data_IF_806657693699
#
_entry.id   IF_806657693699
#
_cell.length_a   1.000
_cell.length_b   1.000
_cell.length_c   1.000
_cell.angle_alpha   90.00
_cell.angle_beta   90.00
_cell.angle_gamma   90.00
#
_symmetry.space_group_name_H-M   'P 1'
#
loop_
_entity.id
_entity.type
_entity.pdbx_description
1 polymer ?
#
# COMPACT_ATOMS: atom_id res chain seq x y z
N UNK A 1 30.90 -9.55 5.62
CA UNK A 1 30.31 -8.55 6.08
C UNK A 1 29.41 -8.88 7.03
N UNK A 2 29.33 -8.18 8.34
CA UNK A 2 28.69 -8.25 9.38
C UNK A 2 26.99 -7.61 8.83
N UNK A 3 25.67 -7.79 9.46
CA UNK A 3 24.56 -7.91 9.37
C UNK A 3 24.64 -6.59 10.05
N UNK A 4 25.53 -5.97 10.81
CA UNK A 4 25.22 -4.69 11.59
C UNK A 4 25.54 -3.61 10.92
N UNK A 5 26.99 -4.36 9.94
CA UNK A 5 27.56 -3.17 9.06
C UNK A 5 27.07 -2.38 7.73
N UNK A 6 25.70 -3.65 7.19
CA UNK A 6 25.08 -3.37 6.18
C UNK A 6 23.75 -2.60 6.65
N UNK A 7 23.44 -2.54 8.12
CA UNK A 7 22.56 -1.87 8.26
C UNK A 7 22.68 -0.45 8.99
N UNK A 8 23.84 0.07 9.43
CA UNK A 8 24.75 0.86 9.66
C UNK A 8 25.07 1.44 8.10
N UNK A 9 25.25 1.33 7.27
CA UNK A 9 26.05 1.40 5.73
C UNK A 9 23.99 1.63 5.24
N UNK A 10 23.23 0.80 5.19
CA UNK A 10 22.01 1.79 4.41
C UNK A 10 21.45 2.57 5.37
N UNK A 11 21.31 2.89 7.21
CA UNK A 11 21.08 3.82 7.78
C UNK A 11 22.16 5.33 7.06
N UNK A 12 23.12 5.27 6.79
CA UNK A 12 24.05 6.47 6.32
C UNK A 12 23.58 6.92 5.15
N UNK A 13 23.40 5.81 4.05
CA UNK A 13 23.15 6.27 2.67
C UNK A 13 21.43 6.74 2.66
N UNK A 14 20.62 6.14 3.89
CA UNK A 14 19.73 6.85 3.66
C UNK A 14 19.65 8.25 4.20
N UNK A 15 20.55 8.63 5.57
CA UNK A 15 20.88 9.95 6.07
C UNK A 15 21.33 10.72 5.22
N UNK A 16 22.14 10.33 3.80
CA UNK A 16 22.81 11.33 2.81
C UNK A 16 21.73 11.61 2.01
N UNK A 17 21.34 10.48 1.24
CA UNK A 17 20.14 10.47 0.55
C UNK A 17 19.03 11.34 0.96
N UNK A 18 18.82 11.47 2.09
CA UNK A 18 17.68 12.08 2.90
C UNK A 18 18.19 13.27 3.65
N UNK A 19 19.58 13.65 3.72
CA UNK A 19 20.02 14.82 4.20
C UNK A 19 18.57 16.31 4.58
N UNK A 20 18.07 16.38 5.14
CA UNK A 20 17.49 17.67 5.60
C UNK A 20 17.57 18.65 4.42
N UNK A 21 17.66 18.93 3.50
CA UNK A 21 17.60 19.98 2.81
C UNK A 21 16.28 20.95 3.46
N UNK A 22 16.54 22.31 3.58
CA UNK A 22 15.97 23.14 4.39
C UNK A 22 15.03 23.61 3.08
N UNK A 23 15.28 23.31 1.63
CA UNK A 23 14.14 23.06 0.30
C UNK A 23 13.47 22.02 -0.30
N UNK A 24 12.25 21.76 -0.12
CA UNK A 24 12.05 20.72 -0.82
C UNK A 24 10.92 21.05 -2.10
N UNK A 25 11.41 20.58 -3.47
CA UNK A 25 10.01 21.03 -4.71
C UNK A 25 9.95 19.70 -5.04
N UNK A 26 8.42 20.26 -5.05
CA UNK A 26 7.41 19.06 -5.89
C UNK A 26 7.11 19.32 -7.26
N UNK A 27 7.26 18.54 -7.71
CA UNK A 27 6.79 18.73 -9.22
C UNK A 27 5.74 17.54 -9.47
N UNK A 28 4.42 17.40 -9.46
CA UNK A 28 3.13 16.91 -9.44
C UNK A 28 2.17 17.15 -10.92
N UNK A 29 2.26 16.02 -11.77
CA UNK A 29 1.17 16.18 -12.66
C UNK A 29 -0.52 15.33 -12.36
N UNK A 30 -1.72 16.19 -11.90
CA UNK A 30 -2.76 15.22 -12.12
C UNK A 30 -3.97 15.19 -13.14
N UNK A 31 -4.16 14.11 -13.23
CA UNK A 31 -5.61 13.92 -14.40
C UNK A 31 -6.69 15.08 -13.63
N UNK A 32 -6.83 15.85 -13.57
CA UNK A 32 -7.67 16.71 -13.07
C UNK A 32 -7.74 18.33 -13.62
N UNK A 33 -8.92 18.90 -13.30
CA UNK A 33 -8.84 20.73 -14.22
C UNK A 33 -7.99 21.64 -13.56
N UNK A 34 -7.61 22.48 -13.99
CA UNK A 34 -6.27 23.44 -12.87
C UNK A 34 -7.15 24.06 -12.70
N UNK A 35 -8.15 24.70 -12.44
CA UNK A 35 -9.21 24.91 -11.26
C UNK A 35 -9.19 23.77 -10.13
N UNK A 36 -9.76 22.75 -10.33
CA UNK A 36 -9.95 21.68 -8.97
C UNK A 36 -8.91 21.97 -8.39
N UNK A 37 -7.58 21.52 -9.13
CA UNK A 37 -6.16 21.62 -8.46
C UNK A 37 -5.75 22.70 -7.68
N UNK A 38 -5.97 23.69 -8.22
CA UNK A 38 -5.92 25.15 -7.50
C UNK A 38 -7.34 25.67 -6.26
N UNK A 39 -8.23 25.18 -6.41
CA UNK A 39 -9.40 25.00 -5.62
C UNK A 39 -8.71 23.95 -3.97
N UNK A 40 -7.95 22.91 -4.23
CA UNK A 40 -7.25 22.07 -3.43
C UNK A 40 -6.03 22.86 -2.94
N UNK A 41 -5.19 23.05 -3.45
CA UNK A 41 -3.64 23.91 -3.07
C UNK A 41 -4.07 25.29 -2.11
N UNK A 42 -5.51 26.07 -2.68
CA UNK A 42 -5.91 27.38 -2.17
C UNK A 42 -6.41 27.08 -1.38
N UNK A 43 -6.75 26.66 0.29
CA UNK A 43 -8.04 27.13 0.62
C UNK A 43 -8.83 28.52 1.14
N UNK A 44 -9.84 28.11 1.15
CA UNK A 44 -10.78 29.45 1.37
C UNK A 44 -11.56 29.41 2.15
N UNK A 45 -12.34 30.54 3.35
CA UNK A 45 -13.04 30.34 3.86
C UNK A 45 -14.42 29.98 3.13
N UNK A 46 -15.11 30.39 2.40
CA UNK A 46 -15.92 29.97 1.94
C UNK A 46 -16.07 28.40 1.53
N UNK A 47 -15.17 27.48 1.21
CA UNK A 47 -14.78 26.58 0.80
C UNK A 47 -15.01 25.12 2.10
N UNK A 48 -15.41 24.29 2.22
CA UNK A 48 -15.16 23.25 3.33
C UNK A 48 -13.74 22.20 3.10
N UNK A 49 -13.37 22.03 4.46
CA UNK A 49 -11.69 21.89 4.34
C UNK A 49 -12.11 20.11 4.18
N UNK A 50 -11.13 20.31 3.01
CA UNK A 50 -10.66 19.15 2.46
C UNK A 50 -9.15 17.98 3.38
N UNK A 51 -8.32 18.36 3.91
CA UNK A 51 -7.14 17.95 4.38
C UNK A 51 -7.62 17.05 6.03
N UNK A 52 -7.57 16.25 5.84
CA UNK A 52 -7.83 15.11 6.49
C UNK A 52 -7.17 15.36 8.26
N UNK A 53 -6.06 15.80 8.03
CA UNK A 53 -4.49 16.09 8.89
C UNK A 53 -5.28 17.71 9.72
N UNK A 54 -5.96 18.48 9.19
CA UNK A 54 -6.39 19.59 9.33
C UNK A 54 -7.96 19.49 10.21
N UNK A 55 -8.10 19.91 11.42
CA UNK A 55 -9.68 19.75 11.90
C UNK A 55 -10.36 21.04 11.53
N UNK A 56 -10.02 22.22 11.53
CA UNK A 56 -10.29 23.29 10.87
C UNK A 56 -9.75 24.48 10.40
N UNK A 57 -9.99 25.17 9.80
CA UNK A 57 -9.23 26.43 9.76
C UNK A 57 -9.97 27.99 10.13
N UNK A 58 -9.47 28.49 11.36
CA UNK A 58 -9.96 29.79 12.27
C UNK A 58 -9.93 30.86 11.24
N UNK A 59 -10.11 30.69 9.90
CA UNK A 59 -9.86 32.61 9.45
C UNK A 59 -10.60 33.39 10.14
N UNK A 60 -9.17 34.70 9.59
CA UNK A 60 -9.35 36.17 10.87
C UNK A 60 -10.78 36.51 10.44
N UNK A 61 -11.67 37.02 11.53
CA UNK A 61 -12.92 38.18 10.81
C UNK A 61 -12.46 38.63 9.49
N UNK A 62 -13.21 38.48 8.53
CA UNK A 62 -13.39 39.26 7.01
C UNK A 62 -11.84 39.17 6.66
N UNK A 63 -11.01 38.01 6.82
CA UNK A 63 -9.75 37.84 6.17
C UNK A 63 -9.82 36.76 5.42
N UNK A 64 -9.53 36.66 4.42
CA UNK A 64 -9.26 34.91 3.39
C UNK A 64 -7.59 35.19 3.22
N UNK A 65 -7.00 36.17 3.53
CA UNK A 65 -5.89 35.55 3.73
C UNK A 65 -5.25 35.23 5.15
N UNK A 66 -5.50 35.41 6.43
CA UNK A 66 -4.71 34.97 7.57
C UNK A 66 -5.95 33.77 8.41
N UNK A 67 -5.12 32.92 8.57
CA UNK A 67 -6.00 31.60 9.46
C UNK A 67 -5.03 31.40 10.79
N UNK A 68 -5.61 30.67 11.90
CA UNK A 68 -4.80 29.73 12.73
C UNK A 68 -5.36 28.14 12.09
N UNK A 69 -4.99 27.48 11.78
CA UNK A 69 -5.21 26.45 11.39
C UNK A 69 -5.09 25.47 12.90
N UNK A 70 -6.00 24.26 12.97
CA UNK A 70 -5.74 23.47 14.01
C UNK A 70 -5.60 21.99 13.70
N UNK A 71 -4.67 21.59 14.05
CA UNK A 71 -4.58 19.96 13.37
C UNK A 71 -5.29 19.31 14.47
N UNK A 72 -6.12 18.01 13.96
CA UNK A 72 -5.92 16.82 14.08
C UNK A 72 -5.24 16.49 15.49
N UNK A 73 -5.26 16.46 16.76
CA UNK A 73 -4.13 16.16 17.78
C UNK A 73 -3.62 17.66 18.57
N UNK A 74 -4.59 18.78 18.24
CA UNK A 74 -4.06 19.17 19.31
C UNK A 74 -3.17 20.58 18.74
N UNK A 75 -2.51 20.63 18.17
CA UNK A 75 -1.11 21.05 17.32
C UNK A 75 -1.88 22.19 16.44
N UNK A 76 -1.30 23.52 16.86
CA UNK A 76 -1.44 24.83 15.90
C UNK A 76 -0.47 25.70 15.14
N UNK A 77 -1.04 26.24 14.07
CA UNK A 77 -0.05 27.10 13.27
C UNK A 77 -0.09 28.43 12.88
N UNK A 78 -0.20 29.16 13.02
CA UNK A 78 -0.70 30.52 12.34
C UNK A 78 -0.04 30.56 10.52
N UNK A 79 -1.42 30.87 10.20
CA UNK A 79 -1.70 30.67 8.45
C UNK A 79 -1.65 31.92 7.95
N UNK A 80 -0.32 32.36 6.80
CA UNK A 80 -1.01 33.28 6.26
C UNK A 80 -0.83 32.93 4.63
N UNK A 81 -1.51 33.37 3.81
CA UNK A 81 -1.61 33.28 2.04
C UNK A 81 -1.46 34.15 1.13
N UNK A 82 -0.74 34.72 0.18
CA UNK A 82 -0.93 35.71 -0.70
C UNK A 82 -1.17 35.18 -2.22
N UNK A 83 -2.35 34.65 -2.79
CA UNK A 83 -3.06 34.25 -3.77
C UNK A 83 -3.42 35.34 -5.02
N UNK A 84 -2.86 34.93 -6.48
CA UNK A 84 -3.19 35.19 -7.26
C UNK A 84 -3.84 34.63 -8.45
N UNK A 85 -4.67 34.62 -8.05
CA UNK A 85 -5.74 33.70 -8.86
C UNK A 85 -5.67 33.82 -10.83
N UNK A 86 -5.41 34.66 -11.04
CA UNK A 86 -5.11 34.84 -12.51
C UNK A 86 -3.81 34.31 -12.84
N UNK A 87 -2.90 33.93 -12.52
CA UNK A 87 -2.08 33.45 -13.03
C UNK A 87 -1.82 32.07 -12.23
N UNK A 88 -2.80 31.97 -11.02
CA UNK A 88 -2.83 30.52 -10.44
C UNK A 88 -1.60 29.97 -10.00
N UNK A 89 -0.90 31.21 -8.83
CA UNK A 89 0.30 31.28 -7.98
C UNK A 89 0.10 31.65 -6.77
N UNK A 90 0.22 31.20 -5.74
CA UNK A 90 0.29 31.55 -4.58
C UNK A 90 1.63 31.61 -3.27
N UNK A 91 1.63 32.00 -2.74
CA UNK A 91 2.63 31.88 -1.59
C UNK A 91 1.55 31.98 -0.43
N UNK A 92 2.53 30.95 0.82
CA UNK A 92 1.62 30.42 1.77
C UNK A 92 3.12 30.39 2.94
N UNK A 93 2.58 30.63 3.68
CA UNK A 93 3.33 30.72 5.00
C UNK A 93 2.57 30.05 6.32
N UNK A 94 3.51 29.29 6.97
CA UNK A 94 2.79 28.53 8.22
C UNK A 94 3.83 29.07 9.21
N UNK A 95 3.77 29.07 10.29
CA UNK A 95 4.29 29.36 11.87
C UNK A 95 3.64 28.11 12.42
N UNK A 96 4.08 26.99 12.77
CA UNK A 96 3.98 25.86 13.56
C UNK A 96 4.31 26.50 15.19
N UNK A 97 3.09 26.27 15.53
CA UNK A 97 3.46 26.58 17.29
C UNK A 97 4.01 25.32 17.64
N UNK A 98 4.42 25.70 19.14
CA UNK A 98 5.18 24.46 19.84
C UNK A 98 4.00 24.41 20.76
N UNK A 99 4.13 23.22 22.11
CA UNK A 99 3.14 23.07 22.89
C UNK A 99 2.52 24.17 24.07
N UNK A 100 3.34 25.11 24.37
CA UNK A 100 3.38 26.39 24.93
C UNK A 100 2.75 27.29 24.08
N UNK A 101 2.41 27.06 22.99
CA UNK A 101 1.86 28.32 21.76
C UNK A 101 3.23 29.36 21.30
N UNK A 102 4.14 28.76 21.38
CA UNK A 102 5.41 29.61 20.60
C UNK A 102 5.71 29.36 19.91
N UNK A 103 5.98 30.35 18.46
CA UNK A 103 6.71 30.13 17.75
C UNK A 103 8.03 29.21 17.03
N UNK A 104 7.69 27.91 17.01
CA UNK A 104 8.62 27.05 16.54
C UNK A 104 9.64 26.66 15.24
N UNK A 105 8.76 26.37 14.03
CA UNK A 105 9.11 26.29 12.65
C UNK A 105 7.76 27.26 11.63
N UNK A 106 9.16 28.04 11.21
CA UNK A 106 8.65 28.55 10.04
C UNK A 106 8.23 27.42 8.73
N UNK A 107 7.94 27.67 7.79
CA UNK A 107 7.17 26.89 6.51
C UNK A 107 6.73 27.55 5.63
N UNK A 108 7.52 27.96 4.42
CA UNK A 108 7.50 28.91 3.76
C UNK A 108 6.86 28.42 2.25
N UNK A 109 5.84 28.14 1.78
CA UNK A 109 5.74 27.24 0.28
C UNK A 109 5.08 28.42 -0.65
N UNK A 110 5.91 28.22 -1.70
CA UNK A 110 5.38 28.89 -3.20
C UNK A 110 5.16 27.69 -3.95
N UNK A 111 3.93 28.00 -4.74
CA UNK A 111 3.03 26.90 -5.37
C UNK A 111 2.98 27.71 -6.76
N UNK A 112 2.26 26.93 -8.00
CA UNK A 112 1.78 27.30 -8.99
C UNK A 112 1.10 26.34 -9.68
N UNK A 113 0.15 26.10 -10.00
CA UNK A 113 -1.19 25.25 -10.86
C UNK A 113 -0.60 25.45 -12.21
N UNK A 114 -0.43 24.99 -13.31
CA UNK A 114 -0.71 24.96 -14.53
C UNK A 114 -1.55 23.78 -15.57
N UNK A 115 -1.94 24.47 -16.72
CA UNK A 115 -2.21 23.46 -17.52
C UNK A 115 -1.57 22.53 -17.98
N UNK A 116 -1.73 21.31 -17.88
CA UNK A 116 -1.05 20.31 -18.82
C UNK A 116 -1.24 19.15 -19.46
N UNK A 117 -0.36 18.78 -20.89
CA UNK A 117 -1.18 17.83 -21.71
C UNK A 117 -1.78 16.49 -20.73
N UNK A 118 -1.56 16.56 -19.77
CA UNK A 118 -1.65 15.48 -18.63
C UNK A 118 -2.77 15.46 -17.67
N UNK A 119 -3.42 16.79 -18.10
CA UNK A 119 -4.45 17.16 -16.85
C UNK A 119 -4.05 18.82 -16.46
N UNK A 120 -3.26 18.61 -14.57
CA UNK A 120 -3.36 20.00 -14.51
C UNK A 120 -1.75 19.45 -13.64
N UNK A 121 -0.61 20.48 -14.11
CA UNK A 121 0.68 20.59 -13.15
C UNK A 121 0.55 21.26 -12.05
N UNK A 122 0.94 20.60 -10.85
CA UNK A 122 0.91 21.75 -9.52
C UNK A 122 2.55 21.73 -8.85
N UNK A 123 3.49 22.49 -9.08
CA UNK A 123 4.45 23.02 -8.74
C UNK A 123 4.74 23.35 -7.06
N UNK A 124 5.38 22.81 -6.80
CA UNK A 124 5.61 23.95 -5.14
C UNK A 124 6.63 23.47 -4.49
N UNK A 125 7.35 24.83 -3.67
CA UNK A 125 8.94 24.74 -3.49
C UNK A 125 8.65 25.65 -1.77
N UNK A 126 8.84 24.23 -1.35
CA UNK A 126 9.00 24.20 0.41
C UNK A 126 9.53 24.70 1.22
N UNK A 127 10.29 25.09 1.95
CA UNK A 127 10.93 26.19 2.81
C UNK A 127 10.66 25.96 4.23
N UNK A 128 12.23 25.45 4.79
CA UNK A 128 11.65 24.84 6.30
C UNK A 128 12.97 26.00 7.37
N UNK A 129 12.17 26.89 8.08
CA UNK A 129 13.33 27.47 9.04
C UNK A 129 12.84 27.15 10.30
N UNK A 130 13.97 27.37 10.83
CA UNK A 130 13.77 26.80 12.45
C UNK A 130 13.73 28.26 13.69
N UNK A 131 12.76 28.28 14.12
CA UNK A 131 12.62 29.68 14.66
C UNK A 131 12.62 29.73 16.34
N UNK A 132 12.45 28.19 16.63
CA UNK A 132 12.45 28.20 17.90
C UNK A 132 12.55 27.28 18.49
N UNK A 133 12.77 26.34 19.80
CA UNK A 133 12.89 25.08 20.65
C UNK A 133 11.72 24.23 20.02
N UNK A 134 12.39 23.32 19.67
CA UNK A 134 11.19 22.20 19.13
C UNK A 134 10.89 21.25 20.52
N UNK A 135 9.82 20.95 20.20
CA UNK A 135 9.28 20.28 21.11
C UNK A 135 8.96 18.65 20.77
N UNK A 136 8.83 17.39 21.29
CA UNK A 136 9.39 16.20 20.40
C UNK A 136 8.76 15.61 19.82
N UNK A 137 7.67 16.22 19.58
CA UNK A 137 6.97 15.88 18.51
C UNK A 137 7.38 16.46 17.19
N UNK A 138 7.46 18.06 17.03
CA UNK A 138 8.37 19.06 16.07
C UNK A 138 9.69 17.74 15.29
N UNK A 139 10.50 17.59 16.07
CA UNK A 139 11.60 16.90 16.83
C UNK A 139 11.36 15.49 15.65
N UNK A 140 10.37 14.92 15.92
CA UNK A 140 10.08 13.59 15.09
C UNK A 140 9.55 14.08 13.73
N UNK A 141 8.72 14.78 13.59
CA UNK A 141 8.33 15.95 12.28
C UNK A 141 9.62 16.37 11.47
N UNK A 142 10.65 16.62 11.95
CA UNK A 142 11.78 16.99 11.49
C UNK A 142 12.87 15.57 10.71
N UNK A 143 12.89 14.47 11.25
CA UNK A 143 13.87 13.76 10.92
C UNK A 143 12.65 13.12 10.25
N UNK A 144 11.34 13.18 9.87
CA UNK A 144 10.34 12.33 8.65
C UNK A 144 10.38 13.53 7.63
N UNK A 145 11.32 14.51 7.49
CA UNK A 145 10.67 15.30 6.86
C UNK A 145 10.76 14.87 5.31
N UNK A 146 12.19 14.31 4.98
CA UNK A 146 12.32 13.22 3.65
C UNK A 146 11.54 12.69 3.21
N UNK A 147 10.33 11.68 3.84
CA UNK A 147 9.28 11.59 3.59
C UNK A 147 8.06 12.58 3.24
N UNK A 148 8.03 13.45 3.85
CA UNK A 148 7.11 14.47 3.54
C UNK A 148 6.50 15.28 1.72
N UNK A 149 7.87 14.68 0.99
CA UNK A 149 7.34 14.57 -0.60
C UNK A 149 6.09 12.95 -0.43
N UNK A 150 6.11 12.00 0.51
CA UNK A 150 4.88 11.20 0.43
C UNK A 150 3.86 11.53 1.02
N UNK A 151 3.79 12.68 1.77
CA UNK A 151 2.61 12.64 2.59
C UNK A 151 1.77 13.65 1.90
N UNK A 152 2.53 14.87 1.39
CA UNK A 152 2.18 15.73 0.54
C UNK A 152 1.43 15.45 -0.66
N UNK A 153 2.14 14.71 -1.16
CA UNK A 153 1.34 13.61 -2.29
C UNK A 153 0.45 12.88 -2.24
N UNK A 154 0.07 12.56 -0.96
CA UNK A 154 -1.18 11.51 -0.32
C UNK A 154 -2.18 12.84 -0.15
N UNK A 155 -1.93 13.32 1.04
CA UNK A 155 -2.79 14.53 1.42
C UNK A 155 -3.47 15.24 0.10
N UNK A 156 -3.07 15.83 -1.09
CA UNK A 156 -3.36 16.40 -2.14
C UNK A 156 -3.96 15.39 -2.93
N UNK A 157 -3.66 14.43 -2.88
CA UNK A 157 -4.56 12.85 -3.95
C UNK A 157 -5.87 12.95 -3.39
N UNK A 158 -6.15 12.85 -2.00
CA UNK A 158 -7.00 12.41 -0.79
C UNK A 158 -7.78 14.33 -0.68
N UNK A 159 -7.64 14.91 -1.32
CA UNK A 159 -8.15 16.23 -1.24
C UNK A 159 -8.77 16.47 -2.61
N UNK A 160 -8.45 16.03 -3.43
CA UNK A 160 -8.68 15.89 -4.95
C UNK A 160 -10.06 14.69 -4.69
N UNK A 161 -9.69 13.88 -4.22
CA UNK A 161 -10.93 12.77 -4.15
C UNK A 161 -12.40 13.05 -3.38
N UNK A 162 -11.65 14.19 -2.28
CA UNK A 162 -13.13 14.28 -1.79
C UNK A 162 -13.81 15.67 -2.40
N UNK A 163 -13.17 15.88 -2.86
CA UNK A 163 -13.73 17.50 -4.00
C UNK A 163 -14.08 16.59 -5.31
N UNK A 164 -14.32 15.25 -5.41
CA UNK A 164 -14.72 14.56 -6.60
C UNK A 164 -13.76 15.21 -7.94
N UNK A 165 -12.67 15.57 -7.90
CA UNK A 165 -11.84 16.03 -9.04
C UNK A 165 -11.36 15.51 -10.04
N UNK A 166 -11.47 14.62 -9.54
CA UNK A 166 -11.17 12.80 -10.70
C UNK A 166 -12.22 12.55 -11.71
N UNK A 167 -13.15 12.45 -10.70
CA UNK A 167 -14.65 11.73 -11.24
C UNK A 167 -15.09 13.29 -12.22
N UNK A 168 -15.24 13.90 -11.93
CA UNK A 168 -15.41 15.39 -12.88
C UNK A 168 -14.20 15.14 -14.10
N UNK A 169 -13.31 15.28 -13.75
CA UNK A 169 -12.38 15.18 -15.12
C UNK A 169 -12.50 13.83 -16.23
N UNK A 170 -12.51 12.72 -15.20
CA UNK A 170 -13.09 11.57 -15.80
C UNK A 170 -14.16 11.35 -16.85
N UNK A 171 -15.39 12.29 -16.29
CA UNK A 171 -16.46 12.56 -17.42
C UNK A 171 -16.13 13.04 -18.48
N UNK A 172 -15.12 13.89 -18.50
CA UNK A 172 -15.06 14.98 -19.62
C UNK A 172 -14.03 14.58 -20.50
N UNK A 173 -12.84 14.18 -20.00
CA UNK A 173 -12.13 13.48 -20.88
C UNK A 173 -11.85 11.75 -21.09
N UNK A 174 -12.59 11.12 -20.66
CA UNK A 174 -12.65 10.30 -20.42
C UNK A 174 -11.71 9.11 -19.40
N UNK A 175 -12.20 7.56 -19.27
CA UNK A 175 -11.27 7.44 -18.32
C UNK A 175 -9.59 7.04 -18.67
N UNK A 176 -9.16 7.36 -17.96
CA UNK A 176 -7.48 7.24 -17.99
C UNK A 176 -6.89 5.75 -18.32
N UNK A 177 -6.68 5.94 -19.54
CA UNK A 177 -5.94 4.86 -20.64
C UNK A 177 -4.98 4.47 -19.44
N UNK A 178 -5.02 2.89 -18.85
CA UNK A 178 -4.54 2.52 -18.06
C UNK A 178 -2.96 2.07 -18.72
N UNK A 179 -1.96 2.39 -18.02
CA UNK A 179 -1.01 2.02 -18.48
C UNK A 179 -0.75 0.75 -18.84
N UNK A 180 0.16 0.25 -19.89
CA UNK A 180 0.18 -0.74 -20.60
C UNK A 180 0.51 -2.12 -19.17
N UNK A 181 -0.31 -2.71 -18.60
CA UNK A 181 -0.07 -3.51 -18.41
C UNK A 181 -0.01 -5.26 -18.76
N UNK A 182 1.17 -5.86 -18.48
CA UNK A 182 0.72 -7.45 -18.86
C UNK A 182 0.59 -8.30 -17.64
N UNK A 183 -0.57 -9.33 -17.65
CA UNK A 183 -1.42 -9.64 -16.55
C UNK A 183 -1.86 -9.16 -15.93
N UNK A 184 -2.43 -7.29 -15.49
CA UNK A 184 -2.48 -6.50 -14.53
C UNK A 184 -1.41 -6.06 -13.99
N UNK A 185 0.00 -6.45 -14.11
CA UNK A 185 0.85 -5.99 -13.71
C UNK A 185 1.36 -4.35 -14.07
N UNK A 186 1.41 -3.65 -12.76
CA UNK A 186 2.12 -1.90 -13.60
C UNK A 186 3.14 -2.09 -12.84
N UNK A 187 4.08 -2.52 -13.67
CA UNK A 187 6.04 -2.49 -13.66
C UNK A 187 6.39 -0.60 -13.51
N UNK A 188 6.98 -0.14 -12.62
CA UNK A 188 7.47 0.88 -12.52
C UNK A 188 9.30 0.03 -13.12
N UNK A 189 10.12 1.24 -13.49
CA UNK A 189 11.49 0.57 -13.57
C UNK A 189 12.14 0.29 -11.82
N UNK A 190 12.24 0.79 -11.10
CA UNK A 190 12.56 0.83 -9.61
C UNK A 190 11.64 -0.70 -9.01
N UNK A 191 10.47 -1.08 -9.58
CA UNK A 191 10.02 -2.39 -8.99
C UNK A 191 10.65 -3.25 -9.51
N UNK A 192 10.87 -2.81 -11.24
CA UNK A 192 11.48 -4.02 -11.95
C UNK A 192 12.88 -4.35 -11.70
N UNK A 193 14.08 -3.30 -11.16
CA UNK A 193 14.89 -3.68 -10.91
C UNK A 193 14.91 -4.56 -9.41
N UNK A 194 13.52 -3.86 -8.66
CA UNK A 194 13.85 -4.97 -7.27
C UNK A 194 13.73 -5.92 -7.60
N UNK A 195 12.55 -6.51 -8.13
CA UNK A 195 12.27 -7.82 -8.79
C UNK A 195 13.43 -8.28 -9.44
N UNK A 196 13.97 -7.61 -10.30
CA UNK A 196 15.09 -8.45 -10.76
C UNK A 196 16.88 -8.89 -10.11
N UNK A 197 16.62 -8.01 -9.19
CA UNK A 197 17.43 -8.30 -8.18
C UNK A 197 17.11 -9.34 -6.74
N UNK A 198 16.13 -9.39 -6.57
CA UNK A 198 15.32 -10.36 -5.52
C UNK A 198 15.38 -11.89 -6.47
N UNK A 199 14.86 -11.62 -7.73
CA UNK A 199 14.45 -13.31 -8.23
C UNK A 199 15.90 -13.40 -8.63
N UNK A 200 16.84 -12.59 -8.98
CA UNK A 200 18.18 -13.08 -8.85
C UNK A 200 19.12 -13.64 -7.85
N UNK A 201 18.96 -13.18 -6.55
CA UNK A 201 19.52 -13.68 -5.77
C UNK A 201 18.58 -14.80 -5.36
N UNK A 202 17.52 -15.00 -5.66
CA UNK A 202 17.03 -16.47 -5.36
C UNK A 202 17.11 -17.52 -6.28
N UNK A 203 17.50 -17.14 -7.45
CA UNK A 203 18.30 -18.22 -8.35
C UNK A 203 19.43 -18.68 -7.88
N UNK A 204 20.20 -17.42 -7.69
CA UNK A 204 21.62 -17.94 -6.88
C UNK A 204 21.50 -18.44 -5.94
N UNK A 205 20.85 -18.56 -5.11
CA UNK A 205 20.49 -18.83 -4.13
C UNK A 205 19.59 -20.37 -3.46
N UNK A 206 18.81 -20.40 -4.03
CA UNK A 206 17.79 -21.56 -4.32
C UNK A 206 17.44 -22.41 -5.42
N UNK A 207 18.53 -22.43 -6.79
CA UNK A 207 17.88 -22.36 -7.83
C UNK A 207 16.71 -21.88 -8.64
N UNK A 208 17.02 -21.32 -10.05
CA UNK A 208 16.52 -20.87 -10.95
C UNK A 208 14.62 -21.53 -11.04
N UNK A 209 14.69 -22.49 -11.15
CA UNK A 209 13.38 -23.16 -11.44
C UNK A 209 12.62 -23.24 -10.55
N UNK A 210 12.70 -23.22 -8.87
CA UNK A 210 12.49 -23.02 -7.63
C UNK A 210 11.61 -21.45 -7.59
N UNK A 211 12.61 -20.28 -8.22
CA UNK A 211 12.60 -19.59 -8.20
C UNK A 211 11.05 -18.73 -9.21
N UNK A 212 11.68 -19.46 -10.03
CA UNK A 212 10.69 -19.29 -11.75
C UNK A 212 8.70 -20.43 -10.96
N UNK A 213 8.89 -21.08 -10.49
CA UNK A 213 7.73 -21.88 -10.03
C UNK A 213 7.18 -20.60 -8.80
N UNK A 214 7.86 -20.25 -7.86
CA UNK A 214 7.10 -19.75 -7.05
C UNK A 214 6.96 -18.52 -7.46
N UNK A 215 7.19 -17.33 -8.58
CA UNK A 215 6.89 -16.35 -8.99
C UNK A 215 5.79 -16.25 -10.14
N UNK A 216 5.65 -17.45 -10.39
CA UNK A 216 4.36 -18.28 -11.58
C UNK A 216 3.26 -18.58 -10.37
N UNK A 217 3.54 -19.05 -9.34
CA UNK A 217 2.18 -19.50 -8.19
C UNK A 217 1.64 -17.96 -7.99
N UNK A 218 2.94 -17.34 -7.46
CA UNK A 218 2.33 -15.76 -7.04
C UNK A 218 1.66 -15.02 -8.41
N UNK A 219 2.26 -15.03 -9.27
CA UNK A 219 1.64 -14.16 -10.46
C UNK A 219 0.35 -14.83 -10.95
N UNK A 220 0.32 -16.24 -10.81
CA UNK A 220 -0.99 -16.27 -11.07
C UNK A 220 -2.26 -16.49 -9.88
N UNK A 221 -2.09 -16.48 -8.64
CA UNK A 221 -2.94 -15.65 -7.74
C UNK A 221 -3.28 -14.26 -7.84
N UNK A 222 -2.23 -13.27 -8.65
CA UNK A 222 -2.52 -12.28 -8.54
C UNK A 222 -3.22 -11.75 -9.50
N UNK A 223 -3.38 -12.44 -10.68
CA UNK A 223 -4.03 -12.62 -12.24
C UNK A 223 -5.27 -12.87 -11.48
N UNK A 224 -5.40 -13.80 -10.42
CA UNK A 224 -7.45 -13.76 -9.98
C UNK A 224 -7.87 -12.64 -9.32
N UNK A 225 -7.08 -12.35 -8.43
CA UNK A 225 -7.74 -10.83 -8.00
C UNK A 225 -8.22 -9.72 -9.25
N UNK A 226 -7.04 -9.56 -10.14
CA UNK A 226 -7.04 -8.94 -11.00
C UNK A 226 -8.21 -9.06 -12.06
N UNK A 227 -8.73 -10.49 -12.45
CA UNK A 227 -9.58 -10.93 -12.65
C UNK A 227 -11.40 -10.44 -12.47
N UNK A 228 -11.14 -10.73 -10.59
CA UNK A 228 -12.66 -10.44 -10.61
C UNK A 228 -12.81 -9.03 -10.63
N UNK A 229 -11.57 -8.16 -10.22
CA UNK A 229 -11.68 -6.56 -10.41
C UNK A 229 -11.74 -5.94 -11.50
N UNK A 230 -11.67 -6.52 -12.63
CA UNK A 230 -12.05 -6.10 -14.34
C UNK A 230 -13.03 -6.72 -14.70
N UNK A 231 -13.62 -8.04 -14.10
CA UNK A 231 -15.28 -8.23 -13.67
C UNK A 231 -16.13 -7.23 -13.38
N UNK A 232 -16.24 -6.38 -12.37
CA UNK A 232 -16.29 -5.77 -11.81
C UNK A 232 -16.50 -4.24 -12.05
N UNK A 233 -16.01 -3.56 -13.12
CA UNK A 233 -15.55 -2.78 -14.22
C UNK A 233 -13.99 -1.86 -14.10
N UNK A 234 -13.22 -2.15 -13.06
CA UNK A 234 -12.15 -1.73 -13.21
C UNK A 234 -11.32 -2.01 -13.77
N UNK A 235 -11.26 -1.44 -15.55
CA UNK A 235 -10.03 -1.53 -16.10
C UNK A 235 -9.14 -1.45 -15.69
N UNK A 236 -8.52 -0.18 -14.59
CA UNK A 236 -7.20 0.19 -14.50
C UNK A 236 -6.87 -0.83 -12.95
N UNK A 237 -7.53 -1.63 -13.01
CA UNK A 237 -6.86 -2.62 -11.85
C UNK A 237 -5.69 -2.80 -12.50
N UNK A 238 -4.33 -3.02 -11.26
CA UNK A 238 -3.23 -3.49 -11.61
C UNK A 238 -2.31 -3.77 -10.07
N UNK A 239 -1.52 -4.48 -10.09
CA UNK A 239 -0.50 -5.09 -9.36
C UNK A 239 0.65 -4.48 -9.23
N UNK A 240 0.88 -4.31 -8.07
CA UNK A 240 2.42 -3.95 -8.21
C UNK A 240 3.13 -5.67 -7.57
N UNK A 241 4.02 -5.78 -7.97
CA UNK A 241 4.61 -6.68 -7.23
C UNK A 241 5.60 -6.43 -6.71
N UNK A 242 5.64 -6.52 -5.66
CA UNK A 242 6.74 -6.20 -3.85
C UNK A 242 7.59 -7.76 -3.88
N UNK A 243 8.70 -7.69 -4.16
CA UNK A 243 9.61 -8.99 -3.78
C UNK A 243 9.64 -9.01 -2.04
N UNK A 244 9.74 -10.80 -1.90
CA UNK A 244 9.68 -10.97 -0.24
C UNK A 244 7.99 -10.42 0.03
N UNK A 245 6.61 -9.85 -0.43
CA UNK A 245 5.49 -10.26 0.37
C UNK A 245 4.55 -10.83 -0.30
N UNK A 246 5.55 -10.75 -1.84
CA UNK A 246 4.06 -10.67 -2.60
C UNK A 246 3.67 -9.51 -2.71
N UNK A 247 2.57 -9.12 -3.96
CA UNK A 247 2.65 -7.61 -4.30
C UNK A 247 1.45 -6.74 -3.25
N UNK A 248 1.11 -5.90 -4.35
CA UNK A 248 0.00 -4.85 -3.37
C UNK A 248 -1.01 -4.57 -4.89
N UNK A 249 -2.33 -5.20 -4.77
CA UNK A 249 -3.55 -4.75 -5.32
C UNK A 249 -3.71 -3.29 -5.17
N UNK A 250 -3.62 -2.45 -6.36
CA UNK A 250 -3.93 -1.16 -6.29
C UNK A 250 -5.18 -0.66 -6.83
N UNK A 251 -6.84 -1.42 -7.04
CA UNK A 251 -7.83 -0.95 -7.51
C UNK A 251 -8.10 0.50 -7.70
N UNK A 252 -8.85 1.09 -8.15
CA UNK A 252 -9.69 2.11 -8.35
C UNK A 252 -11.14 2.04 -8.01
N UNK A 253 -11.71 0.81 -7.13
CA UNK A 253 -13.04 1.07 -6.41
C UNK A 253 -12.53 1.32 -4.92
N UNK A 254 -12.82 3.30 -5.55
CA UNK A 254 -12.86 3.69 -3.47
C UNK A 254 -14.64 3.18 -2.98
N UNK A 255 -15.22 2.66 -3.66
CA UNK A 255 -17.12 2.47 -3.28
C UNK A 255 -17.23 1.19 -3.50
N UNK A 256 -16.07 -0.15 -3.12
CA UNK A 256 -16.47 -1.45 -3.40
C UNK A 256 -17.44 -1.80 -1.81
N UNK A 257 -18.73 -2.32 -1.72
CA UNK A 257 -19.55 -2.35 -0.93
C UNK A 257 -18.78 -3.85 -0.59
N UNK A 258 -18.91 -4.24 0.92
CA UNK A 258 -17.75 -5.48 1.68
C UNK A 258 -17.96 -6.78 0.96
N UNK A 259 -18.63 -6.90 0.24
CA UNK A 259 -19.21 -7.83 -0.41
C UNK A 259 -18.36 -8.39 -1.55
N UNK A 260 -18.42 -7.12 -2.62
CA UNK A 260 -17.34 -7.03 -3.71
C UNK A 260 -15.84 -7.41 -2.85
N UNK A 261 -15.63 -6.53 -2.12
CA UNK A 261 -14.48 -6.42 -1.74
C UNK A 261 -13.74 -7.97 -1.67
N UNK A 262 -14.79 -8.81 -0.58
CA UNK A 262 -14.74 -10.14 0.10
C UNK A 262 -14.60 -11.08 -1.50
N UNK A 263 -15.06 -10.56 -2.73
CA UNK A 263 -14.89 -11.40 -4.18
C UNK A 263 -13.74 -10.80 -4.68
N UNK A 264 -13.42 -9.86 -4.62
CA UNK A 264 -11.93 -9.68 -5.24
C UNK A 264 -10.95 -9.63 -4.20
N UNK A 265 -10.98 -10.28 -3.14
CA UNK A 265 -10.02 -11.25 -2.12
C UNK A 265 -10.01 -12.84 -2.24
N UNK A 266 -11.27 -12.82 -2.53
CA UNK A 266 -11.64 -14.30 -3.15
C UNK A 266 -11.00 -14.86 -4.10
N UNK A 267 -10.67 -14.15 -5.50
CA UNK A 267 -10.37 -13.82 -6.17
C UNK A 267 -8.59 -15.16 -6.50
N UNK A 268 -7.42 -14.42 -5.77
CA UNK A 268 -6.47 -15.08 -5.57
C UNK A 268 -6.46 -16.11 -5.25
N UNK A 269 -6.79 -16.47 -4.26
CA UNK A 269 -7.05 -17.96 -3.33
C UNK A 269 -7.71 -18.83 -4.47
N UNK A 270 -8.47 -18.37 -4.68
CA UNK A 270 -9.75 -19.17 -6.05
C UNK A 270 -8.52 -19.68 -7.38
N UNK A 271 -7.90 -18.40 -7.82
CA UNK A 271 -7.24 -18.93 -9.24
C UNK A 271 -6.03 -19.54 -8.47
N UNK A 272 -4.87 -19.51 -7.55
CA UNK A 272 -3.98 -19.93 -6.89
C UNK A 272 -4.19 -21.34 -6.61
N UNK A 273 -5.91 -21.60 -6.41
CA UNK A 273 -6.23 -23.49 -5.75
C UNK A 273 -6.35 -23.86 -7.07
N UNK A 274 -6.77 -23.75 -8.54
CA UNK A 274 -7.10 -23.90 -9.76
C UNK A 274 -5.92 -24.51 -10.03
N UNK A 275 -4.97 -23.46 -10.03
CA UNK A 275 -3.65 -23.43 -10.62
C UNK A 275 -2.93 -24.61 -9.89
N UNK A 276 -2.86 -24.77 -8.46
CA UNK A 276 -2.53 -25.55 -7.89
C UNK A 276 -2.92 -27.17 -8.36
N UNK A 277 -4.28 -27.58 -8.44
CA UNK A 277 -4.72 -28.25 -9.07
C UNK A 277 -4.31 -28.91 -10.63
N UNK A 278 -4.44 -28.01 -11.48
CA UNK A 278 -3.78 -27.85 -12.59
C UNK A 278 -2.15 -28.69 -13.04
N UNK A 279 -1.43 -28.09 -12.04
CA UNK A 279 -0.14 -28.70 -12.20
C UNK A 279 -0.13 -29.70 -11.63
N UNK A 280 -0.95 -30.46 -10.57
CA UNK A 280 -0.85 -31.75 -9.73
C UNK A 280 -1.53 -32.55 -10.60
N UNK A 281 -2.61 -32.30 -11.75
CA UNK A 281 -2.88 -33.11 -12.38
C UNK A 281 -2.15 -33.33 -13.46
N UNK A 282 -1.47 -32.45 -14.10
CA UNK A 282 -0.81 -32.75 -15.13
C UNK A 282 0.48 -33.60 -14.80
N UNK A 283 1.01 -33.40 -13.61
CA UNK A 283 2.43 -34.11 -12.92
C UNK A 283 1.33 -35.39 -12.94
N UNK A 284 -0.09 -35.88 -12.37
CA UNK A 284 0.12 -37.24 -11.90
C UNK A 284 -0.12 -37.64 -13.74
N UNK A 285 -0.45 -36.78 -14.54
CA UNK A 285 -0.78 -37.21 -15.64
C UNK A 285 -0.05 -37.56 -16.32
N UNK A 286 1.26 -36.99 -16.48
CA UNK A 286 2.61 -36.94 -17.48
C UNK A 286 3.47 -37.45 -16.34
N UNK A 287 3.12 -38.34 -15.67
CA UNK A 287 4.44 -38.92 -14.85
C UNK A 287 5.41 -37.91 -14.13
N UNK A 288 5.46 -36.29 -14.42
CA UNK A 288 5.99 -35.36 -14.32
C UNK A 288 6.54 -35.20 -12.70
N UNK A 289 7.82 -35.07 -11.35
CA UNK A 289 7.73 -34.83 -10.43
C UNK A 289 8.03 -33.30 -10.03
N UNK A 290 8.33 -32.68 -11.45
CA UNK A 290 8.49 -31.10 -11.59
C UNK A 290 7.64 -30.08 -11.55
N UNK A 291 6.48 -31.09 -12.31
CA UNK A 291 4.89 -30.38 -11.84
C UNK A 291 4.22 -30.99 -11.05
N UNK A 292 4.28 -31.79 -9.98
CA UNK A 292 3.54 -32.15 -8.63
C UNK A 292 4.33 -30.76 -7.60
N UNK A 293 5.57 -31.04 -7.92
CA UNK A 293 6.05 -29.98 -7.36
C UNK A 293 5.47 -28.60 -7.16
N UNK A 294 5.40 -27.97 -9.02
CA UNK A 294 4.56 -27.11 -9.00
C UNK A 294 3.53 -26.66 -8.21
N UNK A 295 2.72 -27.58 -8.32
CA UNK A 295 1.31 -27.92 -7.42
C UNK A 295 1.87 -27.62 -5.72
N UNK A 296 2.27 -28.48 -6.01
CA UNK A 296 2.85 -28.59 -4.06
C UNK A 296 3.29 -26.93 -3.52
N UNK A 297 4.10 -26.42 -4.32
CA UNK A 297 4.73 -25.16 -4.17
C UNK A 297 3.48 -23.94 -4.12
N UNK A 298 2.51 -24.10 -5.20
CA UNK A 298 1.88 -22.86 -5.26
C UNK A 298 0.44 -23.14 -4.28
N UNK A 299 0.52 -24.48 -4.07
CA UNK A 299 -0.51 -24.24 -2.46
C UNK A 299 -0.50 -23.98 -1.41
N UNK A 300 1.06 -24.13 -1.36
CA UNK A 300 1.44 -23.56 -0.15
C UNK A 300 1.96 -22.26 0.10
N UNK A 301 1.85 -21.36 -1.11
CA UNK A 301 1.74 -20.13 -1.46
C UNK A 301 0.37 -19.53 -0.80
N UNK A 302 -0.70 -19.83 -2.03
CA UNK A 302 -1.54 -19.65 -1.34
C UNK A 302 -2.42 -19.63 0.31
N UNK A 303 -1.78 -20.64 1.17
CA UNK A 303 -1.96 -20.84 2.55
C UNK A 303 -1.39 -20.39 2.93
N UNK A 304 -0.48 -19.54 2.92
CA UNK A 304 0.29 -18.81 3.32
C UNK A 304 -0.19 -17.33 2.98
N UNK A 305 -1.19 -17.35 2.23
CA UNK A 305 -1.83 -15.81 1.75
C UNK A 305 -3.21 -15.92 2.49
N UNK A 306 -3.69 -16.91 2.61
CA UNK A 306 -4.80 -17.54 3.30
C UNK A 306 -4.72 -17.62 5.12
N UNK A 307 -3.09 -17.06 5.02
CA UNK A 307 -3.33 -16.94 7.01
C UNK A 307 -3.70 -15.90 7.12
N UNK A 308 -4.52 -15.59 8.46
CA UNK A 308 -5.15 -15.10 9.40
C UNK A 308 -4.30 -13.41 9.79
N UNK A 309 -3.39 -13.01 9.10
CA UNK A 309 -2.86 -11.96 9.25
C UNK A 309 -2.52 -10.68 7.82
N UNK A 310 -3.15 -9.45 8.54
CA UNK A 310 -2.92 -8.82 7.34
C UNK A 310 -1.08 -8.33 7.50
N UNK A 311 -1.11 -8.44 6.36
CA UNK A 311 -1.95 -7.66 4.92
C UNK A 311 -2.01 -8.77 4.30
N UNK A 312 -2.12 -9.88 4.26
CA UNK A 312 -2.53 -11.50 3.49
C UNK A 312 -4.12 -10.96 3.20
N UNK A 313 -4.55 -11.84 2.23
CA UNK A 313 -5.89 -12.33 2.20
C UNK A 313 -6.63 -12.97 2.73
N UNK A 314 -6.45 -13.77 3.63
CA UNK A 314 -6.91 -14.80 4.80
C UNK A 314 -6.95 -13.39 6.05
N UNK A 315 -5.94 -12.58 6.08
CA UNK A 315 -6.63 -11.67 7.16
C UNK A 315 -7.42 -11.09 6.45
N UNK A 316 -7.36 -10.17 5.43
CA UNK A 316 -8.60 -9.42 5.18
C UNK A 316 -9.96 -9.73 4.65
N UNK A 317 -9.94 -11.52 4.80
CA UNK A 317 -11.22 -12.16 4.94
C UNK A 317 -11.35 -12.34 6.11
N UNK A 318 -10.80 -12.04 7.30
CA UNK A 318 -11.12 -12.54 8.61
C UNK A 318 -11.48 -11.04 8.79
N UNK A 319 -11.06 -9.83 8.59
CA UNK A 319 -11.74 -9.07 9.10
C UNK A 319 -12.58 -8.50 8.23
N UNK A 320 -13.11 -8.87 7.22
CA UNK A 320 -13.96 -8.52 6.44
C UNK A 320 -15.52 -9.26 7.13
N UNK A 321 -15.01 -10.70 7.35
CA UNK A 321 -16.20 -11.47 8.38
C UNK A 321 -16.31 -10.94 9.89
N UNK A 322 -15.39 -10.29 10.79
CA UNK A 322 -15.62 -10.64 11.80
C UNK A 322 -16.10 -8.44 12.00
N UNK A 323 -15.77 -7.96 10.75
CA UNK A 323 -16.39 -6.52 10.65
C UNK A 323 -17.97 -6.09 11.69
N UNK A 324 -19.28 -7.44 11.03
CA UNK A 324 -20.30 -7.11 11.81
C UNK A 324 -20.71 -7.48 13.07
N UNK A 325 -19.41 -7.79 13.87
CA UNK A 325 -19.61 -8.50 15.17
C UNK A 325 -18.56 -7.49 16.24
N UNK A 326 -17.44 -7.07 15.20
CA UNK A 326 -16.30 -6.18 16.45
C UNK A 326 -15.89 -5.30 15.83
N UNK A 327 -15.80 -4.09 16.51
CA UNK A 327 -15.04 -2.63 15.74
C UNK A 327 -14.04 -2.83 15.29
N UNK A 328 -13.70 -2.32 13.98
CA UNK A 328 -12.54 -2.44 13.42
C UNK A 328 -10.97 -2.17 14.05
N UNK A 329 -11.13 -0.87 14.85
CA UNK A 329 -10.04 -0.90 15.87
C UNK A 329 -9.52 -1.90 16.45
N UNK A 330 -10.47 -2.58 16.88
CA UNK A 330 -9.90 -3.72 17.91
C UNK A 330 -9.69 -4.93 16.75
N UNK A 331 -10.10 -5.15 15.82
CA UNK A 331 -9.98 -6.19 14.83
C UNK A 331 -7.88 -6.05 14.32
N UNK A 332 -7.71 -4.43 13.96
CA UNK A 332 -6.44 -4.54 13.61
C UNK A 332 -5.60 -4.40 14.93
N UNK A 333 -5.91 -3.87 16.16
CA UNK A 333 -5.09 -3.94 17.41
C UNK A 333 -4.48 -5.49 17.52
N UNK A 334 -5.39 -5.92 17.31
CA UNK A 334 -5.28 -8.06 17.63
C UNK A 334 -4.43 -8.10 16.33
N UNK A 335 -4.38 -8.17 15.38
CA UNK A 335 -3.92 -8.39 13.91
C UNK A 335 -2.64 -7.80 14.28
N UNK A 336 -2.10 -6.43 14.50
CA UNK A 336 -1.03 -6.34 14.96
C UNK A 336 -0.28 -7.13 15.97
N UNK A 337 -1.10 -7.32 17.10
CA UNK A 337 -0.54 -7.45 18.21
C UNK A 337 0.12 -8.98 17.76
N UNK A 338 -0.88 -9.84 17.09
CA UNK A 338 -0.09 -11.02 16.40
C UNK A 338 0.90 -11.08 15.82
N UNK A 339 1.00 -10.00 14.77
CA UNK A 339 2.15 -9.75 13.95
C UNK A 339 3.64 -9.87 14.85
N UNK A 340 3.34 -8.88 15.41
CA UNK A 340 4.65 -8.66 16.90
C UNK A 340 4.69 -9.52 17.91
N UNK A 341 4.10 -10.56 17.99
CA UNK A 341 4.37 -11.58 18.67
C UNK A 341 5.19 -12.65 17.71
N UNK A 342 4.74 -12.54 16.79
CA UNK A 342 5.46 -13.34 15.18
C UNK A 342 6.82 -12.89 15.55
N UNK A 343 7.07 -11.66 15.51
CA UNK A 343 8.58 -10.86 15.63
C UNK A 343 9.12 -11.13 16.56
N UNK A 344 8.60 -11.19 17.80
CA UNK A 344 9.32 -11.64 18.84
C UNK A 344 9.54 -13.25 18.70
N UNK A 345 8.93 -13.93 18.81
CA UNK A 345 9.45 -15.55 18.63
C UNK A 345 10.83 -15.59 17.17
N UNK A 346 10.18 -14.82 16.56
CA UNK A 346 11.44 -14.68 15.07
C UNK A 346 12.90 -13.78 15.32
N UNK A 347 12.78 -12.84 16.30
CA UNK A 347 13.87 -12.34 16.77
C UNK A 347 14.55 -13.30 18.24
N UNK A 348 13.72 -13.56 19.26
CA UNK A 348 13.73 -14.89 19.72
C UNK A 348 14.90 -16.13 19.27
N UNK A 349 14.47 -16.58 18.13
CA UNK A 349 14.94 -17.53 16.99
C UNK A 349 16.58 -17.09 16.38
N UNK A 350 16.76 -15.52 16.46
CA UNK A 350 17.67 -15.31 15.76
C UNK A 350 17.25 -15.25 13.75
N UNK A 351 16.48 -15.36 13.71
CA UNK A 351 15.54 -16.03 12.36
C UNK A 351 15.54 -14.65 11.14
N UNK A 352 16.52 -14.21 10.58
CA UNK A 352 16.81 -13.04 10.05
C UNK A 352 15.56 -12.99 8.47
N UNK A 353 15.41 -13.38 8.27
CA UNK A 353 14.58 -13.63 6.89
C UNK A 353 12.29 -13.62 7.72
N UNK A 354 12.74 -14.31 8.68
CA UNK A 354 11.11 -14.41 9.90
C UNK A 354 11.09 -12.93 10.09
N UNK A 355 12.27 -12.04 10.71
CA UNK A 355 12.12 -11.01 11.57
C UNK A 355 12.40 -9.80 10.30
N UNK A 356 12.64 -10.42 9.03
CA UNK A 356 12.24 -8.96 8.29
C UNK A 356 10.85 -9.38 7.50
N UNK A 357 10.48 -10.03 7.23
CA UNK A 357 8.82 -10.92 7.17
C UNK A 357 7.83 -10.17 7.69
N UNK A 358 7.92 -10.35 9.35
CA UNK A 358 7.29 -9.94 10.19
C UNK A 358 7.27 -8.46 10.56
N UNK A 359 8.60 -8.01 10.55
CA UNK A 359 8.91 -6.19 10.72
C UNK A 359 8.06 -5.62 9.78
N UNK A 360 8.33 -5.92 8.06
CA UNK A 360 7.49 -5.55 7.43
C UNK A 360 5.66 -5.51 7.06
N UNK A 361 5.54 -6.32 7.85
CA UNK A 361 4.26 -6.84 8.18
C UNK A 361 3.58 -5.85 8.94
N UNK A 362 4.50 -5.62 9.98
CA UNK A 362 4.09 -4.82 10.96
C UNK A 362 4.56 -3.24 10.62
N UNK A 363 5.12 -2.87 9.46
CA UNK A 363 4.94 -1.31 9.76
C UNK A 363 4.28 -1.40 8.41
N UNK A 364 3.53 -2.05 7.72
CA UNK A 364 2.37 -1.96 6.85
C UNK A 364 1.23 -2.02 7.56
N UNK A 365 0.87 -2.87 8.85
CA UNK A 365 -0.37 -2.74 9.57
C UNK A 365 -0.54 -1.32 10.31
N UNK A 366 0.90 -0.76 10.72
CA UNK A 366 0.67 0.50 11.56
C UNK A 366 0.77 1.56 10.36
N UNK A 367 1.16 1.47 8.59
CA UNK A 367 1.10 2.85 8.07
C UNK A 367 -0.34 2.67 7.59
N UNK A 368 -1.39 1.43 7.87
CA UNK A 368 -2.44 1.50 7.14
C UNK A 368 -3.81 2.75 7.44
N UNK A 369 -3.96 3.74 6.68
CA UNK A 369 -4.68 5.16 7.34
C UNK A 369 -5.47 4.56 7.99
N UNK A 370 -6.26 5.20 8.72
CA UNK A 370 -7.02 5.29 10.69
C UNK A 370 -8.91 5.01 9.37
N UNK A 371 -9.76 4.12 10.41
CA UNK A 371 -10.82 3.81 10.10
C UNK A 371 -11.90 4.55 8.90
N UNK A 372 -11.76 5.89 8.80
CA UNK A 372 -12.50 6.93 8.73
C UNK A 372 -12.86 7.00 7.35
N UNK A 373 -12.01 6.57 6.77
CA UNK A 373 -12.01 5.84 4.89
C UNK A 373 -12.79 4.95 4.83
N UNK A 374 -12.97 3.91 5.78
CA UNK A 374 -13.49 2.36 5.77
C UNK A 374 -14.99 2.33 6.36
N UNK A 375 -15.08 3.57 7.29
CA UNK A 375 -16.70 3.59 8.21
C UNK A 375 -17.87 4.16 7.27
N UNK A 376 -17.52 4.58 5.73
CA UNK A 376 -18.42 4.58 4.94
C UNK A 376 -19.38 3.37 3.98
N UNK A 377 -18.31 2.61 4.19
CA UNK A 377 -18.44 1.20 3.41
C UNK A 377 -20.03 0.37 4.35
N UNK A 378 -20.90 0.23 3.45
CA UNK A 378 -22.02 -0.70 4.23
C UNK A 378 -21.12 -2.52 4.61
N UNK A 379 -21.51 -2.87 5.88
CA UNK A 379 -20.53 -4.05 6.38
C UNK A 379 -22.15 -5.52 5.86
N UNK A 380 -20.91 -6.30 5.23
CA UNK A 380 -21.96 -7.14 4.96
C UNK A 380 -22.63 -7.85 6.20
N UNK A 381 -23.76 -8.06 5.60
CA UNK A 381 -24.67 -8.72 6.92
C UNK A 381 -24.44 -10.11 6.99
N UNK A 382 -24.63 -10.03 9.01
CA UNK A 382 -24.04 -11.25 9.08
C UNK A 382 -23.93 -12.52 8.68
N UNK A 383 -25.18 -13.09 8.31
CA UNK A 383 -25.35 -14.32 6.85
C UNK A 383 -24.39 -14.26 5.99
N UNK A 384 -24.04 -13.50 5.43
CA UNK A 384 -23.24 -13.18 4.28
C UNK A 384 -21.58 -13.40 4.87
N UNK A 385 -21.64 -12.56 5.90
CA UNK A 385 -20.00 -12.72 6.93
C UNK A 385 -19.91 -14.35 7.15
N UNK A 386 -21.20 -15.08 7.94
CA UNK A 386 -20.87 -16.57 7.95
C UNK A 386 -20.50 -17.58 6.64
N UNK A 387 -20.71 -16.98 5.54
CA UNK A 387 -20.93 -17.73 4.46
C UNK A 387 -19.81 -17.24 3.97
N UNK A 388 -19.17 -16.23 4.56
CA UNK A 388 -17.81 -15.56 3.77
C UNK A 388 -16.80 -16.65 4.99
N UNK A 389 -16.96 -16.62 6.04
CA UNK A 389 -15.73 -17.54 6.57
C UNK A 389 -16.17 -18.73 6.42
N UNK A 390 -17.11 -19.85 5.69
CA UNK A 390 -16.94 -20.90 5.21
C UNK A 390 -16.52 -21.32 3.82
N UNK A 391 -16.81 -20.43 3.47
CA UNK A 391 -15.66 -20.06 1.87
C UNK A 391 -14.35 -20.15 2.14
N UNK A 392 -13.78 -18.83 2.99
CA UNK A 392 -12.55 -19.04 3.31
C UNK A 392 -11.85 -20.56 4.49
N UNK A 393 -12.89 -21.26 5.09
CA UNK A 393 -12.12 -22.24 5.80
C UNK A 393 -12.47 -23.72 4.67
N UNK A 394 -13.33 -23.80 3.76
CA UNK A 394 -13.44 -24.76 2.56
C UNK A 394 -11.90 -24.66 1.94
N UNK A 395 -11.83 -23.65 1.06
CA UNK A 395 -10.66 -22.87 0.71
C UNK A 395 -9.48 -23.44 1.46
N UNK A 396 -9.28 -23.32 2.57
CA UNK A 396 -7.88 -23.51 3.28
C UNK A 396 -7.84 -25.02 3.50
N UNK A 397 -8.90 -25.66 3.62
CA UNK A 397 -8.93 -27.11 3.70
C UNK A 397 -8.37 -27.77 2.35
N UNK A 398 -9.56 -27.01 1.28
CA UNK A 398 -8.80 -27.85 0.24
C UNK A 398 -7.36 -27.40 -0.41
N UNK A 399 -6.63 -26.66 -0.01
CA UNK A 399 -5.66 -26.50 -0.11
C UNK A 399 -4.59 -27.50 0.71
N UNK A 400 -4.73 -27.08 1.73
CA UNK A 400 -4.08 -28.35 2.83
C UNK A 400 -4.36 -29.52 2.39
N UNK A 401 -5.15 -30.44 2.24
CA UNK A 401 -5.57 -31.33 1.54
C UNK A 401 -5.23 -31.78 0.45
N UNK A 402 -4.76 -31.13 -0.20
CA UNK A 402 -3.84 -31.07 -1.81
C UNK A 402 -2.68 -30.95 -1.26
N UNK A 403 -2.04 -30.41 -0.62
CA UNK A 403 -0.66 -30.35 0.07
C UNK A 403 -0.64 -31.94 0.49
N UNK A 404 -1.40 -32.55 1.48
CA UNK A 404 -0.79 -33.27 2.38
C UNK A 404 -1.29 -34.41 1.23
N UNK A 405 -1.61 -34.26 0.24
CA UNK A 405 -1.57 -35.46 -0.83
C UNK A 405 -0.87 -35.74 -1.82
N UNK A 406 0.15 -34.44 -2.27
CA UNK A 406 1.18 -34.30 -2.72
C UNK A 406 2.46 -34.42 -2.09
N UNK A 407 2.44 -33.90 -0.51
CA UNK A 407 3.16 -34.27 0.68
C UNK A 407 3.58 -35.77 0.74
N UNK A 408 2.61 -36.62 0.90
CA UNK A 408 3.01 -38.12 0.59
C UNK A 408 3.85 -38.78 -0.14
N UNK A 409 3.58 -38.26 -1.37
CA UNK A 409 4.61 -38.73 -2.73
C UNK A 409 5.71 -39.33 -1.97
N UNK A 410 6.36 -38.15 -2.11
CA UNK A 410 8.07 -37.17 -1.75
C UNK A 410 8.07 -36.55 -0.65
N UNK A 411 7.45 -35.65 0.21
CA UNK A 411 7.61 -34.67 0.91
C UNK A 411 7.90 -33.26 0.76
N UNK A 412 8.27 -32.45 1.76
CA UNK A 412 8.52 -31.31 1.38
C UNK A 412 10.39 -31.32 0.67
N UNK A 413 11.02 -31.82 0.85
CA UNK A 413 12.40 -31.92 0.79
C UNK A 413 12.26 -33.00 -0.85
N UNK A 414 11.12 -33.77 -1.33
CA UNK A 414 11.42 -34.20 -2.70
C UNK A 414 10.93 -33.46 -3.25
N UNK A 415 9.90 -32.73 -3.39
CA UNK A 415 9.60 -31.41 -4.39
C UNK A 415 10.27 -30.23 -4.10
N UNK A 416 11.37 -29.63 -2.75
CA UNK A 416 12.06 -28.97 -3.16
C UNK A 416 13.15 -29.26 -4.26
N UNK A 417 13.43 -30.81 -3.85
CA UNK A 417 14.79 -31.48 -4.96
C UNK A 417 14.16 -31.50 -6.35
N UNK A 418 13.29 -31.52 -6.77
CA UNK A 418 12.62 -31.68 -8.14
C UNK A 418 12.98 -30.36 -8.46
N UNK A 419 11.99 -29.08 -7.64
CA UNK A 419 12.39 -27.65 -8.58
C UNK A 419 13.95 -27.08 -8.26
N UNK A 420 14.61 -27.64 -7.67
CA UNK A 420 16.06 -27.20 -7.45
C UNK A 420 16.66 -27.84 -9.09
N UNK A 421 16.48 -29.38 -9.05
CA UNK A 421 17.02 -30.01 -10.53
C UNK A 421 16.61 -29.21 -11.89
N UNK A 422 15.13 -28.78 -11.67
CA UNK A 422 14.34 -28.56 -12.64
C UNK A 422 13.59 -29.29 -13.80
N UNK A 423 12.93 -29.25 -14.97
CA UNK A 423 11.99 -30.48 -15.58
C UNK A 423 12.89 -31.33 -16.85
N UNK A 424 13.87 -31.02 -16.52
CA UNK A 424 15.01 -31.77 -17.52
C UNK A 424 16.21 -32.69 -16.57
N UNK A 425 15.98 -33.13 -15.26
CA UNK A 425 16.97 -33.73 -14.96
C UNK A 425 16.39 -35.47 -14.48
N UNK A 426 16.61 -35.81 -15.84
CA UNK A 426 16.47 -37.68 -16.24
C UNK A 426 17.42 -38.31 -15.68
#
# INVERSE_FOLDING_TARGET
MSSLTIGLLVLALLLVVFWPRGRIRLDQVHRVSAEDLWRVAAPHPSRPNLMDAIERYEWRPWSDTEATIHYRGGRRARFRQALRPESMEGDQELIVLNERGEPAQRMLCRFAVRPDPGGARLVMDIAFERIGPLGPSLLLDSLLRPLLHLTVRAGIAGALRKAGAFDRYEAEHGPAQAAPSVLGMRLSWTALALAAIACGWWAWSFGPWLTLALVAGLVLHEAGHVAVMRAFGDRSSAFYFIPFLGGVAIGRMPHAQDWQHAAMVLGGPAAGLASALGAALLGWLLDEPFLLACGYFFALINLINMAPVPPLDGGQLTMLSLRPFLPEAALQRVGSGLIAVGLGIAAWRGDPILIGLFAVMLAFSLLRPTPAAQAAREALARRHAAGLVMITLGLVALLAGLMAVLAAETGFTGHARALVRGPFAG
#
